data_IF_171682315464
#
_entry.id   IF_171682315464
#
_cell.length_a   1.000
_cell.length_b   1.000
_cell.length_c   1.000
_cell.angle_alpha   90.00
_cell.angle_beta   90.00
_cell.angle_gamma   90.00
#
_symmetry.space_group_name_H-M   'P 1'
#
loop_
_entity.id
_entity.type
_entity.pdbx_description
1 polymer ?
#
# COMPACT_ATOMS: atom_id res chain seq x y z
N UNK A 1 -1.08 -20.91 -7.08
CA UNK A 1 -1.15 -19.05 -6.30
C UNK A 1 -0.44 -19.07 -5.12
N UNK A 2 0.43 -18.30 -5.43
CA UNK A 2 1.55 -17.71 -4.72
C UNK A 2 1.03 -16.85 -3.37
N UNK A 3 2.00 -17.36 -1.91
CA UNK A 3 1.53 -16.90 -0.88
C UNK A 3 1.25 -15.24 -1.04
N UNK A 4 1.02 -15.27 0.21
CA UNK A 4 0.97 -13.38 0.81
C UNK A 4 2.64 -12.98 0.80
N UNK A 5 3.47 -14.11 1.48
CA UNK A 5 4.97 -13.86 1.43
C UNK A 5 5.67 -13.77 0.77
N UNK A 6 5.39 -14.44 -0.66
CA UNK A 6 6.17 -14.60 -1.74
C UNK A 6 5.61 -13.27 -2.55
N UNK A 7 4.39 -12.94 -2.65
CA UNK A 7 4.31 -11.63 -3.45
C UNK A 7 4.62 -10.28 -2.75
N UNK A 8 5.00 -10.32 -1.55
CA UNK A 8 5.03 -9.43 -0.75
C UNK A 8 6.54 -9.53 -0.77
N UNK A 9 7.18 -10.24 -1.10
CA UNK A 9 9.23 -10.40 -1.38
C UNK A 9 9.18 -9.86 -2.60
N UNK A 10 8.26 -10.18 -3.68
CA UNK A 10 8.64 -9.51 -4.59
C UNK A 10 8.18 -8.28 -5.16
N UNK A 11 7.36 -7.72 -4.70
CA UNK A 11 7.20 -5.88 -4.26
C UNK A 11 7.88 -5.40 -4.04
N UNK A 12 9.22 -6.15 -3.03
CA UNK A 12 10.10 -5.24 -2.22
C UNK A 12 11.60 -5.47 -2.98
N UNK A 13 11.76 -6.45 -4.13
CA UNK A 13 12.39 -6.63 -5.18
C UNK A 13 11.98 -5.40 -6.04
N UNK A 14 11.08 -5.72 -6.56
CA UNK A 14 10.62 -4.61 -7.43
C UNK A 14 10.98 -2.77 -6.84
N UNK A 15 10.79 -2.48 -5.92
CA UNK A 15 10.98 -1.31 -4.99
C UNK A 15 12.52 -1.22 -5.01
N UNK A 16 13.47 -2.03 -4.66
CA UNK A 16 14.88 -1.79 -4.30
C UNK A 16 15.16 -2.01 -6.08
N UNK A 17 14.77 -2.24 -7.08
CA UNK A 17 14.77 -2.37 -8.39
C UNK A 17 14.60 -1.03 -9.20
N UNK A 18 13.87 0.06 -8.63
CA UNK A 18 13.26 1.44 -8.71
C UNK A 18 14.38 2.01 -7.71
N UNK A 19 14.63 1.79 -6.82
CA UNK A 19 15.61 2.70 -6.08
C UNK A 19 16.76 2.79 -6.82
N UNK A 20 17.69 1.44 -6.82
CA UNK A 20 18.44 1.74 -7.33
C UNK A 20 18.99 2.56 -8.76
N UNK A 21 17.88 3.03 -9.39
CA UNK A 21 18.04 3.93 -10.47
C UNK A 21 18.93 3.63 -11.81
N UNK A 22 19.24 2.35 -11.89
CA UNK A 22 19.77 1.39 -13.16
C UNK A 22 18.68 1.66 -14.31
N UNK A 23 17.56 0.94 -14.16
CA UNK A 23 16.29 1.13 -14.97
C UNK A 23 16.46 1.90 -16.70
N UNK A 24 16.14 1.33 -17.55
CA UNK A 24 16.21 2.24 -18.32
C UNK A 24 14.35 2.55 -18.33
N UNK A 25 14.11 3.75 -18.70
CA UNK A 25 12.57 4.43 -17.97
C UNK A 25 11.71 3.76 -18.66
N UNK A 26 11.41 2.68 -20.02
CA UNK A 26 10.44 1.52 -20.31
C UNK A 26 10.15 0.53 -19.09
N UNK A 27 11.54 0.04 -18.78
CA UNK A 27 11.47 -0.91 -18.01
C UNK A 27 10.93 -0.71 -16.54
N UNK A 28 10.96 0.54 -15.49
CA UNK A 28 10.84 1.33 -14.88
C UNK A 28 9.55 1.67 -14.94
N UNK A 29 8.58 2.32 -16.08
CA UNK A 29 7.11 2.20 -16.22
C UNK A 29 6.72 0.79 -15.84
N UNK A 30 7.38 -0.45 -16.63
CA UNK A 30 6.94 -1.67 -16.50
C UNK A 30 6.94 -2.12 -14.87
N UNK A 31 8.16 -1.87 -14.19
CA UNK A 31 8.13 -2.39 -12.75
C UNK A 31 7.07 -1.48 -11.76
N UNK A 32 7.06 -0.10 -12.34
CA UNK A 32 5.94 0.29 -11.57
C UNK A 32 4.66 -0.05 -11.53
N UNK A 33 4.23 -0.61 -12.74
CA UNK A 33 2.70 -0.88 -12.97
C UNK A 33 2.80 -2.37 -12.01
N UNK A 34 3.56 -3.33 -12.44
CA UNK A 34 3.88 -4.18 -11.24
C UNK A 34 4.01 -4.34 -9.82
N UNK A 35 4.38 -3.36 -9.53
CA UNK A 35 4.34 -3.21 -7.94
C UNK A 35 2.87 -2.76 -7.78
N UNK A 36 2.54 -1.40 -8.38
CA UNK A 36 1.60 -1.09 -7.60
C UNK A 36 -0.01 -1.99 -8.07
N UNK A 37 0.46 -3.14 -8.77
CA UNK A 37 -0.75 -4.36 -8.91
C UNK A 37 -0.65 -4.81 -7.63
N UNK A 38 0.34 -5.31 -7.27
CA UNK A 38 0.99 -6.24 -6.29
C UNK A 38 0.44 -5.75 -5.25
N UNK A 39 1.09 -4.56 -4.78
CA UNK A 39 0.27 -3.51 -3.66
C UNK A 39 -1.16 -3.46 -3.06
N UNK A 40 -1.54 -3.18 -4.53
CA UNK A 40 -3.47 -3.41 -4.44
C UNK A 40 -3.50 -4.83 -3.99
N UNK A 41 -3.37 -5.78 -4.54
CA UNK A 41 -3.50 -6.96 -4.14
C UNK A 41 -3.31 -7.90 -2.71
N UNK A 42 -2.14 -7.11 -2.25
CA UNK A 42 -1.55 -7.37 -1.37
C UNK A 42 -2.60 -6.72 -0.22
N UNK A 43 -3.02 -5.61 -0.07
CA UNK A 43 -4.31 -4.52 0.58
C UNK A 43 -5.23 -5.35 0.47
N UNK A 44 -6.00 -5.87 -0.31
CA UNK A 44 -7.31 -6.58 -0.82
C UNK A 44 -7.35 -7.91 0.76
N UNK A 45 -5.90 -8.53 -0.25
CA UNK A 45 -5.62 -9.62 0.86
C UNK A 45 -5.71 -9.43 2.66
N UNK A 46 -5.19 -8.36 2.93
CA UNK A 46 -4.54 -8.00 4.28
C UNK A 46 -6.50 -7.37 4.53
N UNK A 47 -7.20 -6.90 4.35
CA UNK A 47 -8.39 -6.32 4.20
C UNK A 47 -9.13 -7.63 4.76
N UNK A 48 -9.04 -8.09 3.95
CA UNK A 48 -10.09 -9.40 4.13
C UNK A 48 -9.51 -10.51 4.94
N UNK A 49 -8.37 -10.71 5.56
CA UNK A 49 -8.18 -11.27 6.79
C UNK A 49 -8.49 -10.43 7.85
N UNK A 50 -8.38 -9.16 8.15
CA UNK A 50 -8.95 -8.17 9.12
C UNK A 50 -10.50 -8.69 8.96
N UNK A 51 -11.68 -8.72 8.10
CA UNK A 51 -12.79 -9.25 8.17
C UNK A 51 -13.18 -10.06 8.68
N UNK A 52 -12.02 -10.82 8.58
CA UNK A 52 -12.17 -12.24 9.25
C UNK A 52 -12.01 -12.37 10.74
N UNK A 53 -11.51 -11.76 10.69
CA UNK A 53 -10.33 -11.54 12.30
C UNK A 53 -11.81 -10.77 13.39
N UNK A 54 -12.84 -9.83 12.84
CA UNK A 54 -13.94 -8.98 13.20
C UNK A 54 -14.77 -10.21 13.65
N UNK A 55 -15.10 -10.70 12.53
CA UNK A 55 -16.16 -11.49 12.60
C UNK A 55 -16.11 -12.64 14.02
N UNK A 56 -14.69 -13.37 14.22
CA UNK A 56 -14.48 -13.87 15.26
C UNK A 56 -14.83 -13.31 16.51
N UNK A 57 -14.07 -12.23 16.12
CA UNK A 57 -14.18 -11.49 17.73
C UNK A 57 -15.26 -10.95 17.99
N UNK A 58 -16.68 -10.88 17.31
CA UNK A 58 -18.29 -10.12 17.14
C UNK A 58 -18.65 -11.74 17.98
N UNK A 59 -18.49 -12.61 17.12
CA UNK A 59 -18.88 -14.00 17.82
C UNK A 59 -18.50 -14.31 19.22
N UNK A 60 -17.29 -13.77 19.76
CA UNK A 60 -17.38 -13.60 21.24
C UNK A 60 -17.77 -13.27 22.18
N UNK A 61 -18.45 -12.29 22.29
CA UNK A 61 -19.09 -10.91 22.83
C UNK A 61 -19.80 -9.79 22.33
N UNK A 62 -20.52 -9.86 21.12
CA UNK A 62 -21.71 -9.44 20.76
C UNK A 62 -21.67 -7.92 20.44
N UNK A 63 -20.94 -7.17 20.53
CA UNK A 63 -20.42 -5.91 20.12
C UNK A 63 -19.32 -5.59 19.60
N UNK A 64 -19.59 -4.98 18.41
CA UNK A 64 -19.05 -5.16 17.31
C UNK A 64 -18.92 -3.16 17.63
N UNK A 65 -17.45 -2.67 18.03
CA UNK A 65 -17.59 -1.09 17.54
C UNK A 65 -15.94 -1.20 16.63
N UNK A 66 -15.93 -1.40 15.47
CA UNK A 66 -15.18 -1.01 14.22
C UNK A 66 -14.83 0.83 14.48
N UNK A 67 -13.88 1.13 14.57
CA UNK A 67 -13.25 2.62 14.31
C UNK A 67 -12.49 2.30 12.91
N UNK A 68 -13.21 2.89 11.81
CA UNK A 68 -12.44 3.28 10.63
C UNK A 68 -10.87 3.77 10.88
N UNK A 69 -9.78 2.84 10.21
CA UNK A 69 -8.91 3.53 10.37
C UNK A 69 -8.55 4.69 9.36
N UNK A 70 -7.93 5.82 9.82
CA UNK A 70 -7.93 6.43 9.75
C UNK A 70 -6.38 7.04 9.17
N UNK A 71 -6.18 6.85 7.60
CA UNK A 71 -4.63 6.46 7.53
C UNK A 71 -4.69 8.09 7.15
N UNK A 72 -4.09 8.81 7.74
CA UNK A 72 -3.28 9.98 7.49
C UNK A 72 -2.60 10.07 6.44
N UNK A 73 -3.25 10.12 5.38
CA UNK A 73 -2.41 10.95 3.83
C UNK A 73 -1.52 11.95 4.50
N UNK A 74 -0.44 12.16 4.58
CA UNK A 74 0.77 12.96 4.51
C UNK A 74 0.54 13.02 2.96
N UNK A 75 -0.73 13.99 2.65
CA UNK A 75 -0.20 14.86 1.48
C UNK A 75 1.11 16.05 2.01
N UNK A 76 2.39 15.41 1.71
CA UNK A 76 2.99 16.24 1.48
C UNK A 76 3.40 17.18 0.35
N UNK A 77 1.76 17.73 -0.50
CA UNK A 77 1.80 18.48 -1.31
C UNK A 77 2.93 20.15 -1.26
N UNK A 78 4.49 19.76 -1.44
CA UNK A 78 4.87 20.63 -2.07
C UNK A 78 4.98 21.77 -1.88
N UNK A 79 6.33 22.52 -1.19
CA UNK A 79 6.49 23.85 -1.33
C UNK A 79 6.59 24.42 -3.23
N UNK A 80 6.64 25.87 -2.88
CA UNK A 80 6.67 26.43 -4.04
C UNK A 80 4.95 27.29 -4.43
N UNK A 81 4.55 28.25 -4.90
CA UNK A 81 5.36 30.02 -4.54
C UNK A 81 5.12 30.34 -4.14
N UNK A 82 4.87 31.60 -2.96
CA UNK A 82 5.17 32.90 -4.58
C UNK A 82 5.27 34.11 -3.14
N UNK A 83 5.98 34.88 -3.36
CA UNK A 83 6.69 36.00 -2.88
C UNK A 83 5.75 37.16 -3.06
N UNK A 84 4.67 37.97 -2.57
CA UNK A 84 4.14 38.86 -2.89
C UNK A 84 3.80 39.38 -1.52
N UNK A 85 4.51 40.85 -1.53
CA UNK A 85 4.49 42.15 -1.11
C UNK A 85 3.12 42.68 -0.79
N UNK A 86 3.43 42.58 0.51
CA UNK A 86 3.04 44.51 1.07
C UNK A 86 3.51 44.71 2.44
#
# INVERSE_FOLDING_TARGET
MESFEERLARLEELVTRLETGNLPLENAVDTFEEGMKLSQSLAATLQTAEKRVEVLLAGENGQVVAKPLEIETTDDEDDADEEQNR
#
